data_IF_365276563858
#
_entry.id   IF_365276563858
#
_cell.length_a   1.000
_cell.length_b   1.000
_cell.length_c   1.000
_cell.angle_alpha   90.00
_cell.angle_beta   90.00
_cell.angle_gamma   90.00
#
_symmetry.space_group_name_H-M   'P 1'
#
loop_
_entity.id
_entity.type
_entity.pdbx_description
1 polymer ?
#
# COMPACT_ATOMS: atom_id res chain seq x y z
N UNK A 1 63.05 17.71 26.72
CA UNK A 1 63.31 18.90 27.15
C UNK A 1 61.80 19.42 27.40
N UNK A 2 61.68 18.78 28.95
CA UNK A 2 61.32 19.82 30.19
C UNK A 2 60.17 20.68 29.43
N UNK A 3 58.74 20.98 30.85
CA UNK A 3 58.94 20.84 31.91
C UNK A 3 57.37 21.46 32.15
N UNK A 4 56.40 21.75 32.58
CA UNK A 4 55.95 21.69 33.98
C UNK A 4 54.55 21.72 34.36
N UNK A 5 54.18 20.97 34.81
CA UNK A 5 53.07 21.38 36.33
C UNK A 5 52.90 22.23 36.13
N UNK A 6 51.93 22.82 36.58
CA UNK A 6 50.95 23.54 37.69
C UNK A 6 49.27 23.37 38.29
N UNK A 7 49.51 22.41 39.32
CA UNK A 7 48.20 22.54 39.92
C UNK A 7 48.02 23.79 40.67
N UNK A 8 46.95 24.18 39.87
CA UNK A 8 46.03 25.43 40.86
C UNK A 8 44.71 24.71 41.57
N UNK A 9 44.76 24.69 43.31
CA UNK A 9 44.19 24.92 44.39
C UNK A 9 43.37 25.09 44.21
N UNK A 10 41.73 24.81 44.66
CA UNK A 10 40.39 25.49 44.76
C UNK A 10 40.16 25.49 46.64
N UNK A 11 40.02 26.45 46.91
CA UNK A 11 39.20 26.45 48.31
C UNK A 11 38.19 26.13 48.88
N UNK A 12 38.39 24.89 49.77
CA UNK A 12 36.83 24.88 50.64
C UNK A 12 36.49 25.92 51.18
N UNK A 13 35.19 25.76 51.14
CA UNK A 13 34.10 26.92 51.76
C UNK A 13 33.31 25.74 52.96
N UNK A 14 33.25 26.34 54.50
CA UNK A 14 32.85 25.59 55.34
C UNK A 14 31.56 25.16 55.34
N UNK A 15 31.43 23.55 55.73
CA UNK A 15 30.00 22.81 55.80
C UNK A 15 28.74 23.77 56.18
N UNK A 16 27.72 23.19 56.03
CA UNK A 16 26.38 23.12 56.86
C UNK A 16 26.10 21.44 56.60
N UNK A 17 26.00 20.76 57.62
CA UNK A 17 25.23 19.61 58.61
C UNK A 17 23.76 19.73 58.31
N UNK A 18 23.58 19.47 56.82
CA UNK A 18 22.11 18.82 57.38
C UNK A 18 21.35 17.62 58.03
N UNK A 19 21.10 17.74 58.96
CA UNK A 19 20.61 16.41 59.69
C UNK A 19 19.02 16.00 59.00
N UNK A 20 19.56 14.67 58.88
CA UNK A 20 18.78 13.61 58.30
C UNK A 20 17.11 13.57 58.77
N UNK A 21 16.55 14.36 59.46
CA UNK A 21 15.14 13.76 59.80
C UNK A 21 14.49 14.41 59.59
N UNK A 22 14.19 15.70 58.18
CA UNK A 22 13.35 16.31 57.82
C UNK A 22 13.50 15.69 56.22
N UNK A 23 13.67 15.02 55.66
CA UNK A 23 13.49 14.36 54.11
C UNK A 23 12.32 13.28 54.05
N UNK A 24 11.84 12.98 55.06
CA UNK A 24 10.74 11.45 55.23
C UNK A 24 9.54 11.98 55.57
N UNK A 25 9.28 13.04 55.55
CA UNK A 25 7.60 13.79 56.60
C UNK A 25 7.28 14.24 54.59
N UNK A 26 7.55 14.37 53.75
CA UNK A 26 6.96 15.16 52.73
C UNK A 26 6.38 14.57 51.46
N UNK A 27 7.27 12.71 51.37
CA UNK A 27 6.60 12.17 50.24
C UNK A 27 5.74 10.95 50.87
N UNK A 28 4.75 11.07 51.38
CA UNK A 28 3.87 10.12 52.18
C UNK A 28 2.11 10.62 51.67
N UNK A 29 1.80 11.16 51.16
CA UNK A 29 0.67 12.34 50.74
C UNK A 29 0.36 12.37 49.68
N UNK A 30 0.30 11.63 48.71
CA UNK A 30 -1.77 11.88 48.05
C UNK A 30 -1.49 9.99 47.28
N UNK A 31 -1.12 9.05 47.91
CA UNK A 31 -1.86 7.29 47.60
C UNK A 31 -2.82 7.62 47.96
N UNK A 32 -3.36 7.77 49.49
CA UNK A 32 -4.60 7.71 50.02
C UNK A 32 -5.74 8.20 49.49
N UNK A 33 -5.64 9.41 48.71
CA UNK A 33 -7.20 10.05 47.99
C UNK A 33 -7.18 9.33 46.84
N UNK A 34 -6.54 8.76 45.98
CA UNK A 34 -6.71 8.45 44.94
C UNK A 34 -7.08 6.74 44.68
N UNK A 35 -6.81 5.91 45.76
CA UNK A 35 -6.82 4.58 46.24
C UNK A 35 -8.13 4.78 47.05
N UNK A 36 -8.55 5.99 47.73
CA UNK A 36 -9.89 6.00 48.50
C UNK A 36 -10.95 6.31 47.26
N UNK A 37 -10.79 6.81 46.42
CA UNK A 37 -11.74 7.23 44.81
C UNK A 37 -11.42 6.30 44.18
N UNK A 38 -10.47 5.29 44.27
CA UNK A 38 -11.15 4.10 43.24
C UNK A 38 -11.76 3.24 43.90
N UNK A 39 -11.63 2.77 45.20
CA UNK A 39 -12.15 2.07 46.24
C UNK A 39 -13.82 2.62 45.90
N UNK A 40 -13.98 4.00 46.35
CA UNK A 40 -15.54 4.51 45.98
C UNK A 40 -16.03 4.48 44.47
N UNK A 41 -15.06 4.54 43.23
CA UNK A 41 -15.84 4.26 42.00
C UNK A 41 -15.80 2.70 42.17
N UNK A 42 -15.44 1.85 42.49
CA UNK A 42 -15.74 0.69 42.05
C UNK A 42 -16.67 0.22 43.44
N UNK A 43 -17.01 0.59 44.33
CA UNK A 43 -17.99 0.43 45.17
C UNK A 43 -19.27 0.64 45.02
N UNK A 44 -19.29 2.25 44.11
CA UNK A 44 -20.23 2.35 43.21
C UNK A 44 -20.90 1.55 42.11
N UNK A 45 -19.92 0.85 41.43
CA UNK A 45 -19.75 -0.48 40.56
C UNK A 45 -20.39 -1.74 40.80
N UNK A 46 -20.49 -1.43 42.03
CA UNK A 46 -20.55 -2.71 43.05
C UNK A 46 -21.86 -2.75 43.67
N UNK A 47 -22.35 -1.38 43.45
CA UNK A 47 -23.59 -1.28 43.74
C UNK A 47 -24.90 -2.23 43.14
N UNK A 48 -25.33 -2.75 43.98
CA UNK A 48 -26.39 -3.76 44.38
C UNK A 48 -26.92 -4.54 42.92
N UNK A 49 -25.87 -5.46 42.60
CA UNK A 49 -26.26 -6.39 41.44
C UNK A 49 -27.68 -7.72 42.13
N UNK A 50 -28.24 -7.35 42.71
CA UNK A 50 -29.71 -8.13 43.00
C UNK A 50 -30.75 -6.83 42.37
N UNK A 51 -30.77 -5.39 41.93
CA UNK A 51 -31.54 -4.64 41.64
C UNK A 51 -31.34 -4.16 40.61
N UNK A 52 -29.99 -4.86 39.71
CA UNK A 52 -29.72 -4.79 37.95
C UNK A 52 -30.74 -6.25 37.56
N UNK A 53 -31.10 -7.29 38.13
CA UNK A 53 -31.19 -8.79 37.92
C UNK A 53 -33.15 -8.89 37.88
N UNK A 54 -33.42 -7.51 38.35
CA UNK A 54 -35.29 -7.41 38.29
C UNK A 54 -35.27 -7.66 36.28
N UNK A 55 -36.48 -8.38 36.36
CA UNK A 55 -37.33 -9.03 34.73
C UNK A 55 -37.59 -6.97 34.31
N UNK A 56 -36.00 -7.34 33.23
CA UNK A 56 -35.87 -6.37 32.44
C UNK A 56 -37.05 -5.93 31.52
N UNK A 57 -38.20 -4.82 31.34
CA UNK A 57 -38.80 -4.55 31.05
C UNK A 57 -38.95 -5.04 29.57
N UNK A 58 -40.01 -5.25 28.70
CA UNK A 58 -39.71 -5.83 27.63
C UNK A 58 -38.83 -5.28 26.47
N UNK A 59 -39.83 -3.32 26.81
CA UNK A 59 -39.26 -2.45 25.80
C UNK A 59 -37.78 -2.35 25.90
N UNK A 60 -37.07 -2.38 27.05
CA UNK A 60 -35.36 -2.01 27.24
C UNK A 60 -34.74 -3.29 26.81
N UNK A 61 -35.41 -4.98 26.91
CA UNK A 61 -35.13 -5.64 26.34
C UNK A 61 -34.90 -5.55 24.18
N UNK A 62 -36.31 -5.20 24.29
CA UNK A 62 -35.95 -4.62 22.76
C UNK A 62 -35.18 -3.50 22.05
N UNK A 63 -34.62 -2.50 22.90
CA UNK A 63 -33.83 -1.83 22.90
C UNK A 63 -32.30 -2.02 22.65
N UNK A 64 -31.81 -3.22 24.07
CA UNK A 64 -30.82 -3.97 24.23
C UNK A 64 -30.76 -4.75 23.03
N UNK A 65 -31.31 -5.67 22.27
CA UNK A 65 -31.15 -6.27 21.16
C UNK A 65 -30.80 -5.62 19.74
N UNK A 66 -31.56 -4.55 19.78
CA UNK A 66 -31.40 -3.83 18.34
C UNK A 66 -29.99 -2.62 18.80
N UNK A 67 -29.69 -2.65 19.64
CA UNK A 67 -28.48 -1.79 20.04
C UNK A 67 -26.61 -3.06 19.86
N UNK A 68 -27.23 -4.64 20.31
CA UNK A 68 -26.35 -5.06 20.53
C UNK A 68 -26.14 -5.99 18.93
N UNK A 69 -27.61 -6.09 18.25
CA UNK A 69 -27.25 -5.90 16.90
C UNK A 69 -26.62 -5.00 16.01
N UNK A 70 -26.78 -3.70 16.17
CA UNK A 70 -26.68 -2.83 15.71
C UNK A 70 -24.62 -2.93 15.89
N UNK A 71 -24.18 -2.88 17.16
CA UNK A 71 -22.79 -3.03 17.17
C UNK A 71 -22.54 -4.23 16.87
N UNK A 72 -23.17 -5.70 17.36
CA UNK A 72 -22.67 -6.65 15.97
C UNK A 72 -21.97 -6.69 15.12
N UNK A 73 -23.63 -6.06 14.59
CA UNK A 73 -23.27 -5.75 12.78
C UNK A 73 -21.78 -5.15 12.47
N UNK A 74 -21.71 -3.78 13.44
CA UNK A 74 -20.42 -3.09 13.02
C UNK A 74 -19.40 -3.76 13.08
N UNK A 75 -19.24 -4.39 14.01
CA UNK A 75 -18.26 -5.17 14.52
C UNK A 75 -17.75 -6.29 13.76
N UNK A 76 -18.84 -7.07 13.00
CA UNK A 76 -18.40 -7.90 12.27
C UNK A 76 -18.12 -7.12 11.10
N UNK A 77 -18.49 -6.23 10.10
CA UNK A 77 -18.48 -5.06 9.16
C UNK A 77 -16.76 -4.73 9.28
N UNK A 78 -16.44 -4.49 10.59
CA UNK A 78 -14.73 -3.57 10.81
C UNK A 78 -14.43 -4.77 10.74
N UNK A 79 -13.92 -6.15 11.02
CA UNK A 79 -13.54 -7.19 11.21
C UNK A 79 -13.40 -7.73 9.56
N UNK A 80 -14.40 -7.79 9.13
CA UNK A 80 -14.29 -8.00 7.20
C UNK A 80 -13.11 -6.91 6.47
N UNK A 81 -13.12 -5.72 7.18
CA UNK A 81 -12.66 -4.56 6.89
C UNK A 81 -10.73 -5.51 6.54
N UNK A 82 -10.37 -5.91 7.61
CA UNK A 82 -9.08 -6.06 8.23
C UNK A 82 -8.88 -7.78 7.49
N UNK A 83 -9.81 -8.30 7.10
CA UNK A 83 -9.69 -9.74 6.50
C UNK A 83 -9.50 -8.96 4.78
N UNK A 84 -7.47 -9.27 4.27
CA UNK A 84 -7.79 -9.09 2.77
C UNK A 84 -8.56 -9.64 2.03
N UNK A 85 -9.55 -9.33 0.96
CA UNK A 85 -10.19 -10.38 0.02
C UNK A 85 -8.98 -10.88 -1.10
N UNK A 86 -7.96 -10.10 -1.06
CA UNK A 86 -7.37 -10.67 -2.05
C UNK A 86 -6.47 -11.92 -1.41
N UNK A 87 -7.31 -12.99 -1.61
CA UNK A 87 -6.24 -14.56 -1.46
C UNK A 87 -5.91 -14.91 -2.86
N UNK A 88 -6.02 -14.63 -3.70
CA UNK A 88 -5.44 -14.73 -4.76
C UNK A 88 -4.92 -13.37 -5.64
N UNK A 89 -4.10 -13.10 -5.91
CA UNK A 89 -2.83 -12.48 -6.74
C UNK A 89 -2.75 -13.02 -8.06
N UNK A 90 -3.61 -11.86 -8.94
CA UNK A 90 -3.29 -12.99 -10.26
C UNK A 90 -2.25 -13.33 -10.84
N UNK A 91 -1.87 -14.56 -11.30
CA UNK A 91 -0.52 -14.71 -11.99
C UNK A 91 -0.11 -13.55 -12.86
N UNK A 92 0.92 -13.01 -12.39
CA UNK A 92 1.63 -11.79 -13.20
C UNK A 92 2.94 -12.76 -14.17
N UNK A 93 2.80 -13.57 -14.23
CA UNK A 93 4.05 -14.51 -14.99
C UNK A 93 3.32 -15.64 -15.71
N UNK A 94 3.50 -15.80 -17.20
CA UNK A 94 2.12 -16.46 -17.77
C UNK A 94 3.39 -16.79 -19.20
N UNK A 95 2.60 -17.79 -19.93
CA UNK A 95 3.38 -17.67 -21.03
C UNK A 95 2.00 -17.24 -22.88
N UNK A 96 2.35 -16.88 -23.28
CA UNK A 96 1.39 -16.61 -24.38
C UNK A 96 1.86 -17.12 -25.55
N UNK A 97 2.74 -17.83 -26.21
CA UNK A 97 3.09 -18.72 -27.19
C UNK A 97 4.34 -18.63 -28.01
N UNK A 98 4.50 -18.80 -29.26
CA UNK A 98 5.58 -18.83 -29.77
C UNK A 98 5.95 -17.21 -30.77
N UNK A 99 6.99 -16.80 -30.95
CA UNK A 99 7.17 -15.55 -31.70
C UNK A 99 6.66 -15.70 -32.96
N UNK A 100 6.28 -16.73 -33.57
CA UNK A 100 6.02 -17.23 -35.02
C UNK A 100 4.36 -16.83 -34.74
N UNK A 101 3.71 -16.83 -33.99
CA UNK A 101 2.28 -16.81 -33.68
C UNK A 101 1.37 -15.39 -33.61
N UNK A 102 2.74 -14.54 -33.99
CA UNK A 102 2.61 -12.74 -34.04
C UNK A 102 2.33 -12.57 -35.30
N UNK A 103 1.76 -12.49 -35.74
CA UNK A 103 1.82 -11.17 -37.52
C UNK A 103 1.92 -9.99 -36.61
N UNK A 104 2.42 -9.35 -37.93
CA UNK A 104 2.67 -7.85 -37.76
C UNK A 104 1.99 -6.56 -37.05
N UNK A 105 1.92 -5.72 -36.42
CA UNK A 105 1.36 -4.97 -35.80
C UNK A 105 0.81 -5.16 -33.98
N UNK A 106 -0.63 -5.07 -33.84
CA UNK A 106 -0.77 -4.65 -31.88
C UNK A 106 -1.64 -6.07 -32.18
N UNK A 107 -1.91 -7.35 -31.52
CA UNK A 107 -2.28 -8.04 -31.21
C UNK A 107 -3.20 -7.35 -29.87
N UNK A 108 -4.28 -7.73 -29.70
CA UNK A 108 -5.22 -7.19 -28.41
C UNK A 108 -6.06 -8.75 -27.66
N UNK A 109 -5.89 -10.05 -28.30
CA UNK A 109 -6.13 -11.41 -28.06
C UNK A 109 -6.03 -11.44 -26.53
N UNK A 110 -4.73 -10.87 -25.83
CA UNK A 110 -4.46 -10.88 -24.31
C UNK A 110 -5.24 -9.83 -23.38
N UNK A 111 -5.94 -8.57 -24.14
CA UNK A 111 -5.98 -7.60 -23.50
C UNK A 111 -6.87 -7.69 -22.37
N UNK A 112 -7.98 -8.79 -22.61
CA UNK A 112 -9.24 -9.14 -21.28
C UNK A 112 -8.59 -10.09 -20.30
N UNK A 113 -7.66 -10.89 -20.80
CA UNK A 113 -7.07 -11.47 -19.84
C UNK A 113 -6.38 -11.46 -18.74
N UNK A 114 -5.07 -10.47 -19.74
CA UNK A 114 -3.37 -10.08 -18.91
C UNK A 114 -3.87 -8.23 -18.80
N UNK A 115 -4.18 -7.86 -19.48
CA UNK A 115 -4.20 -6.34 -19.89
C UNK A 115 -2.92 -5.77 -20.62
N UNK A 116 -3.15 -6.73 -21.53
CA UNK A 116 -1.32 -6.85 -22.48
C UNK A 116 -1.26 -6.24 -23.67
N UNK A 117 -0.85 -6.38 -24.81
CA UNK A 117 -0.86 -5.87 -26.22
C UNK A 117 0.24 -6.51 -26.41
N UNK A 118 0.24 -7.25 -27.47
CA UNK A 118 1.32 -7.48 -28.39
C UNK A 118 1.69 -7.04 -29.26
N UNK A 119 2.79 -6.83 -29.52
CA UNK A 119 3.60 -5.43 -30.47
C UNK A 119 4.51 -6.30 -31.40
N UNK A 120 4.55 -6.32 -32.91
CA UNK A 120 5.30 -7.13 -33.94
C UNK A 120 5.59 -6.05 -34.53
N UNK A 121 6.96 -5.55 -34.47
CA UNK A 121 7.52 -4.43 -35.59
C UNK A 121 8.49 -5.47 -36.45
N UNK A 122 9.18 -4.48 -37.18
CA UNK A 122 10.17 -4.93 -38.28
C UNK A 122 11.54 -5.31 -37.32
N UNK A 123 11.80 -4.87 -36.10
CA UNK A 123 12.91 -5.08 -35.16
C UNK A 123 12.37 -6.30 -34.15
N UNK A 124 11.49 -6.24 -33.95
CA UNK A 124 11.20 -7.69 -33.17
C UNK A 124 9.57 -7.43 -32.32
N UNK A 125 9.74 -7.91 -31.08
CA UNK A 125 8.47 -8.28 -30.33
C UNK A 125 8.61 -7.70 -28.90
N UNK A 126 7.57 -6.84 -28.43
CA UNK A 126 7.48 -6.18 -27.16
C UNK A 126 5.83 -6.36 -26.71
N UNK A 127 5.99 -6.31 -25.17
CA UNK A 127 4.47 -6.15 -24.58
C UNK A 127 4.34 -5.38 -23.98
N UNK A 128 3.14 -4.32 -24.81
CA UNK A 128 2.79 -3.11 -23.96
C UNK A 128 1.37 -3.22 -22.89
N UNK A 129 1.39 -2.73 -21.76
CA UNK A 129 0.74 -2.86 -20.73
C UNK A 129 -0.30 -2.07 -20.76
N UNK A 130 -1.60 -2.63 -20.89
CA UNK A 130 -2.52 -2.14 -21.47
C UNK A 130 -3.44 -0.93 -20.10
N UNK A 131 -2.58 0.02 -19.39
CA UNK A 131 -2.73 0.94 -19.04
C UNK A 131 -2.46 2.52 -19.40
N UNK A 132 -3.13 2.94 -19.30
CA UNK A 132 -3.26 4.25 -19.43
C UNK A 132 -2.51 5.30 -18.32
N UNK A 133 -1.11 5.93 -18.90
CA UNK A 133 -0.03 6.94 -17.87
C UNK A 133 -1.07 8.03 -17.24
N UNK A 134 -1.93 8.34 -17.91
CA UNK A 134 -3.05 9.52 -17.13
C UNK A 134 -3.48 9.14 -15.68
N UNK A 135 -4.51 8.36 -15.69
CA UNK A 135 -4.90 8.00 -14.89
C UNK A 135 -5.94 6.18 -14.50
N UNK A 136 -5.26 5.24 -15.22
CA UNK A 136 -5.13 3.96 -15.31
C UNK A 136 -6.16 3.12 -16.02
N UNK A 137 -7.18 3.75 -16.95
CA UNK A 137 -7.59 3.42 -17.50
C UNK A 137 -7.09 2.45 -18.86
N UNK A 138 -7.82 1.64 -19.39
CA UNK A 138 -7.28 1.06 -20.27
C UNK A 138 -7.87 0.90 -21.93
N UNK A 139 -6.62 1.96 -22.52
CA UNK A 139 -7.10 2.56 -23.55
C UNK A 139 -7.62 1.39 -24.69
N UNK A 140 -8.43 1.93 -25.90
CA UNK A 140 -8.70 1.03 -26.83
C UNK A 140 -7.86 0.68 -28.16
N UNK A 141 -7.56 -0.55 -28.58
CA UNK A 141 -6.94 -0.32 -29.86
C UNK A 141 -7.71 0.13 -31.00
N UNK A 142 -7.33 1.10 -31.86
CA UNK A 142 -8.47 1.79 -33.56
C UNK A 142 -7.37 0.78 -34.50
N UNK A 143 -7.80 -0.13 -35.49
CA UNK A 143 -7.03 -0.62 -36.05
C UNK A 143 -6.85 0.38 -37.12
N UNK A 144 -8.10 0.97 -37.67
CA UNK A 144 -8.32 1.64 -39.03
C UNK A 144 -7.96 3.19 -38.59
N UNK A 145 -7.16 3.52 -37.38
CA UNK A 145 -6.62 4.84 -36.89
C UNK A 145 -5.17 4.70 -36.30
N UNK A 146 -4.63 3.42 -36.75
CA UNK A 146 -3.21 2.43 -36.45
C UNK A 146 -3.07 3.44 -34.83
N UNK A 147 -4.04 3.63 -34.07
CA UNK A 147 -3.63 4.15 -32.89
C UNK A 147 -4.33 3.53 -31.66
N UNK A 148 -3.92 3.89 -30.34
CA UNK A 148 -4.70 3.25 -28.99
C UNK A 148 -5.73 4.55 -28.64
N UNK A 149 -6.46 4.69 -27.91
CA UNK A 149 -7.04 5.77 -27.53
C UNK A 149 -7.68 5.75 -26.65
N UNK A 150 -7.98 6.14 -25.28
CA UNK A 150 -8.18 6.15 -23.78
C UNK A 150 -9.66 6.57 -24.01
N UNK A 151 -10.65 5.99 -23.40
CA UNK A 151 -12.06 6.24 -23.30
C UNK A 151 -12.01 7.29 -22.44
N UNK A 152 -11.59 7.65 -20.94
CA UNK A 152 -11.86 8.21 -20.08
C UNK A 152 -11.11 9.59 -20.04
N UNK A 153 -10.60 10.01 -20.79
CA UNK A 153 -9.83 11.22 -20.93
C UNK A 153 -9.40 11.40 -22.13
N UNK A 154 -9.73 10.80 -23.37
CA UNK A 154 -9.14 11.06 -24.80
C UNK A 154 -7.53 10.75 -25.05
N UNK A 155 -6.49 10.69 -23.81
CA UNK A 155 -5.27 10.17 -24.22
C UNK A 155 -5.10 9.50 -25.60
N UNK A 156 -4.47 10.22 -26.49
CA UNK A 156 -3.98 9.11 -27.62
C UNK A 156 -2.52 8.19 -28.00
N UNK A 157 -2.33 7.51 -28.01
CA UNK A 157 -1.18 6.91 -28.08
C UNK A 157 -1.05 6.01 -29.78
N UNK A 158 0.79 5.94 -29.94
CA UNK A 158 0.74 5.34 -31.51
C UNK A 158 1.16 3.87 -31.41
N UNK A 159 0.80 2.77 -32.46
CA UNK A 159 0.87 1.88 -32.13
C UNK A 159 2.43 1.17 -31.51
N UNK A 160 3.42 1.84 -30.91
CA UNK A 160 4.13 1.55 -29.94
C UNK A 160 4.08 1.95 -28.20
N UNK A 161 2.48 2.36 -28.57
CA UNK A 161 2.14 2.75 -27.02
C UNK A 161 2.85 4.19 -26.77
N UNK A 162 3.91 5.17 -27.49
CA UNK A 162 4.20 6.57 -27.18
C UNK A 162 2.86 7.62 -27.57
N UNK A 163 2.76 8.17 -26.21
CA UNK A 163 1.80 9.40 -26.13
C UNK A 163 1.85 10.68 -27.41
N UNK A 164 0.88 11.28 -28.26
CA UNK A 164 1.13 12.15 -28.80
C UNK A 164 -0.33 12.99 -28.29
N UNK A 165 -1.53 12.29 -28.12
CA UNK A 165 -2.39 13.57 -27.61
C UNK A 165 -3.13 13.17 -26.64
N UNK A 166 -3.51 13.91 -25.86
CA UNK A 166 -4.29 14.24 -24.46
C UNK A 166 -3.53 14.42 -23.35
N UNK A 167 -4.09 14.05 -22.03
CA UNK A 167 -3.77 14.58 -21.20
C UNK A 167 -2.49 13.25 -20.30
N UNK A 168 -2.44 12.97 -20.95
CA UNK A 168 -1.40 11.24 -20.55
C UNK A 168 0.40 12.05 -20.51
N UNK A 169 1.00 11.91 -19.81
CA UNK A 169 2.24 12.24 -19.37
C UNK A 169 3.67 11.83 -20.27
N UNK A 170 3.53 10.28 -20.12
CA UNK A 170 4.56 9.64 -20.79
C UNK A 170 3.91 8.38 -21.67
N UNK A 171 4.70 7.77 -22.20
CA UNK A 171 4.12 6.80 -22.90
C UNK A 171 3.91 5.64 -22.32
N UNK A 172 3.24 4.81 -22.77
CA UNK A 172 2.80 3.40 -21.52
C UNK A 172 3.57 2.38 -21.32
N UNK A 173 3.72 1.46 -20.66
CA UNK A 173 4.83 0.88 -19.80
C UNK A 173 5.18 -0.44 -21.16
N UNK A 174 6.09 -0.98 -21.22
CA UNK A 174 5.94 -2.46 -21.74
C UNK A 174 6.55 -3.15 -20.26
N UNK A 175 5.95 -4.69 -20.62
CA UNK A 175 6.08 -5.50 -19.61
C UNK A 175 7.04 -6.14 -19.95
N UNK A 176 7.71 -6.61 -18.88
CA UNK A 176 9.18 -7.90 -19.04
C UNK A 176 8.89 -8.93 -20.17
N UNK A 177 9.52 -9.58 -20.72
CA UNK A 177 9.22 -10.55 -21.34
C UNK A 177 10.44 -11.32 -22.11
N UNK A 178 10.31 -12.60 -21.72
CA UNK A 178 11.73 -13.40 -22.12
C UNK A 178 11.32 -14.91 -22.86
N UNK A 179 12.26 -16.29 -23.20
CA UNK A 179 12.27 -16.90 -24.10
C UNK A 179 12.57 -18.37 -22.69
N UNK A 180 11.46 -18.74 -22.81
CA UNK A 180 11.36 -19.98 -22.25
C UNK A 180 12.46 -21.23 -22.58
N UNK A 181 12.57 -22.14 -22.19
CA UNK A 181 13.96 -23.24 -22.83
C UNK A 181 13.21 -24.11 -23.83
N UNK A 182 11.43 -23.86 -24.18
CA UNK A 182 11.06 -24.46 -25.08
C UNK A 182 10.72 -23.23 -26.28
N UNK A 183 11.59 -22.27 -25.81
CA UNK A 183 10.95 -21.11 -27.42
C UNK A 183 9.86 -20.28 -27.48
N UNK A 184 9.15 -20.07 -26.06
CA UNK A 184 7.95 -19.97 -25.97
C UNK A 184 7.93 -18.75 -24.74
N UNK A 185 7.26 -17.34 -25.49
CA UNK A 185 7.40 -15.97 -24.68
C UNK A 185 6.61 -16.20 -23.16
N UNK A 186 7.56 -15.70 -22.33
CA UNK A 186 7.03 -15.34 -21.21
C UNK A 186 7.13 -14.34 -20.59
N UNK A 187 5.85 -14.07 -20.32
CA UNK A 187 5.62 -12.12 -20.16
C UNK A 187 5.46 -12.44 -18.60
N UNK A 188 6.04 -11.23 -17.73
CA UNK A 188 6.33 -10.77 -16.29
C UNK A 188 5.30 -9.09 -16.11
N UNK A 189 4.45 -9.20 -15.92
CA UNK A 189 3.32 -7.64 -15.70
C UNK A 189 3.95 -7.21 -14.45
N UNK A 190 4.95 -7.87 -13.79
CA UNK A 190 5.01 -7.55 -12.56
C UNK A 190 6.51 -6.39 -12.52
N UNK A 191 6.95 -6.75 -13.73
CA UNK A 191 8.45 -6.17 -14.11
C UNK A 191 7.73 -5.04 -14.89
N UNK A 192 7.70 -3.75 -15.18
CA UNK A 192 7.22 -3.09 -15.87
C UNK A 192 9.02 -1.84 -16.40
N UNK A 193 8.87 -1.68 -17.48
CA UNK A 193 10.10 -0.75 -17.97
C UNK A 193 9.00 0.36 -18.80
N UNK A 194 9.75 1.81 -18.33
CA UNK A 194 8.69 2.60 -18.29
C UNK A 194 9.92 3.74 -19.30
N UNK A 195 9.26 5.05 -19.42
CA UNK A 195 9.71 5.77 -20.21
C UNK A 195 9.64 7.51 -19.79
N UNK A 196 9.87 7.51 -18.34
CA UNK A 196 10.15 9.02 -17.59
C UNK A 196 10.01 10.08 -18.45
N UNK A 197 8.70 11.11 -18.10
CA UNK A 197 8.82 12.18 -18.89
C UNK A 197 10.43 13.04 -18.76
N UNK A 198 11.11 13.69 -19.88
CA UNK A 198 12.19 13.84 -20.06
C UNK A 198 13.18 13.20 -19.59
N UNK A 199 13.25 11.72 -19.58
CA UNK A 199 14.16 11.16 -18.93
C UNK A 199 14.64 9.86 -19.62
N UNK A 200 15.19 9.03 -19.64
CA UNK A 200 16.06 7.87 -20.54
C UNK A 200 14.50 7.09 -20.81
N UNK A 201 14.51 6.19 -22.00
CA UNK A 201 13.41 4.93 -22.64
C UNK A 201 14.38 4.24 -21.70
N UNK A 202 13.46 2.93 -21.43
CA UNK A 202 13.52 1.72 -20.83
C UNK A 202 13.30 0.80 -22.02
N UNK A 203 12.71 1.14 -22.82
CA UNK A 203 11.81 0.56 -24.43
C UNK A 203 13.06 -0.83 -25.06
N UNK A 204 14.34 -0.46 -24.49
CA UNK A 204 15.47 -1.13 -25.01
C UNK A 204 16.33 -2.16 -24.48
N UNK A 205 16.07 -2.06 -22.97
CA UNK A 205 16.84 -2.41 -22.10
C UNK A 205 16.53 -4.08 -21.88
N UNK A 206 17.23 -5.17 -21.33
CA UNK A 206 16.89 -6.31 -20.96
C UNK A 206 15.83 -6.58 -20.69
N UNK A 207 14.74 -7.61 -21.50
CA UNK A 207 13.67 -8.05 -21.40
C UNK A 207 12.37 -7.03 -21.64
N UNK A 208 12.76 -5.90 -22.10
CA UNK A 208 11.74 -5.01 -22.60
C UNK A 208 11.14 -4.99 -24.18
N UNK A 209 12.20 -5.88 -24.56
CA UNK A 209 12.45 -5.73 -26.29
C UNK A 209 13.31 -7.24 -26.38
N UNK A 210 12.29 -7.84 -27.64
CA UNK A 210 12.78 -9.78 -28.26
C UNK A 210 13.32 -9.18 -29.71
N UNK A 211 14.53 -9.02 -29.72
CA UNK A 211 14.72 -8.96 -30.99
C UNK A 211 14.33 -10.33 -31.95
N UNK A 212 13.78 -10.07 -32.92
CA UNK A 212 13.11 -11.54 -34.06
C UNK A 212 13.99 -10.90 -35.23
#
# INVERSE_FOLDING_TARGET
MLTKDDRETVPKSPGDEVKPEQANSEMQKPAGKFVSWLLKATRIFRGNRSELLGPIPRRRRIVLACTLGFLGTNFLMFLRYFFPRVLFEPNTVFRIGYPSDFGYGVDTKYQKDYRIWVVRNTEGLFVIYARCTHLGCTPDWKPSENKFKCPCHGSGYDSEGINFEGPAPRPMDRAKLELDAEGQIVVDTSVLYDWPKGGRSHFHDPGAFLPL
#
